data_IF_418493412890
#
_entry.id   IF_418493412890
#
_cell.length_a   1.000
_cell.length_b   1.000
_cell.length_c   1.000
_cell.angle_alpha   90.00
_cell.angle_beta   90.00
_cell.angle_gamma   90.00
#
_symmetry.space_group_name_H-M   'P 1'
#
loop_
_entity.id
_entity.type
_entity.pdbx_description
1 polymer ?
#
# COMPACT_ATOMS: atom_id res chain seq x y z
N UNK A 1 6.41 -1.42 -9.88
CA UNK A 1 6.51 -2.55 -10.38
C UNK A 1 7.06 -2.52 -12.05
N UNK A 2 8.52 -3.56 -12.31
CA UNK A 2 8.27 -3.60 -13.65
C UNK A 2 7.48 -3.64 -14.72
N UNK A 3 7.77 -2.88 -15.59
CA UNK A 3 6.30 -3.28 -16.56
C UNK A 3 6.72 -4.38 -17.77
N UNK A 4 6.01 -5.24 -18.45
CA UNK A 4 6.44 -5.87 -19.61
C UNK A 4 7.54 -5.39 -20.02
N UNK A 5 8.72 -6.83 -20.62
CA UNK A 5 9.67 -6.89 -20.61
C UNK A 5 9.93 -6.49 -22.00
N UNK A 6 11.15 -5.69 -22.52
CA UNK A 6 11.17 -4.97 -24.04
C UNK A 6 10.99 -6.43 -25.14
N UNK A 7 10.75 -6.10 -26.15
CA UNK A 7 10.32 -7.28 -27.14
C UNK A 7 11.45 -7.54 -27.30
N UNK A 8 11.80 -8.56 -27.90
CA UNK A 8 13.24 -9.15 -28.38
C UNK A 8 13.43 -8.42 -29.95
N UNK A 9 14.63 -8.89 -30.45
CA UNK A 9 14.96 -8.29 -31.55
C UNK A 9 14.17 -8.68 -32.66
N UNK A 10 13.62 -9.69 -32.70
CA UNK A 10 12.57 -10.45 -33.93
C UNK A 10 10.98 -9.33 -33.78
N UNK A 11 11.13 -9.00 -33.02
CA UNK A 11 9.51 -8.05 -32.59
C UNK A 11 9.56 -7.07 -33.97
N UNK A 12 7.72 -7.11 -34.01
CA UNK A 12 7.69 -5.84 -35.07
C UNK A 12 7.94 -4.42 -34.87
N UNK A 13 7.60 -3.86 -35.87
CA UNK A 13 7.76 -2.34 -35.08
C UNK A 13 6.66 -1.96 -34.79
N UNK A 14 5.21 -2.43 -34.82
CA UNK A 14 4.00 -2.25 -34.16
C UNK A 14 4.32 -2.43 -32.87
N UNK A 15 4.52 -3.62 -32.50
CA UNK A 15 4.86 -4.43 -31.10
C UNK A 15 5.85 -3.78 -30.48
N UNK A 16 7.08 -3.41 -31.15
CA UNK A 16 8.13 -2.32 -30.20
C UNK A 16 7.04 -0.96 -29.93
N UNK A 17 6.73 -0.23 -31.12
CA UNK A 17 5.90 1.34 -30.75
C UNK A 17 4.82 0.79 -29.63
N UNK A 18 4.24 0.16 -29.35
CA UNK A 18 2.92 -0.56 -28.32
C UNK A 18 3.54 -0.67 -27.27
N UNK A 19 4.75 -1.06 -27.24
CA UNK A 19 5.81 -1.31 -26.25
C UNK A 19 5.77 -0.16 -25.16
N UNK A 20 6.69 0.82 -26.37
CA UNK A 20 7.18 1.96 -26.19
C UNK A 20 6.05 3.16 -25.60
N UNK A 21 4.86 3.29 -26.10
CA UNK A 21 3.79 4.01 -25.76
C UNK A 21 2.99 3.68 -23.97
N UNK A 22 2.90 2.01 -24.06
CA UNK A 22 2.97 1.76 -22.90
C UNK A 22 4.01 2.38 -21.76
N UNK A 23 5.18 1.67 -22.01
CA UNK A 23 6.05 2.29 -21.34
C UNK A 23 5.85 3.83 -20.72
N UNK A 24 6.14 4.53 -21.79
CA UNK A 24 5.67 5.94 -21.50
C UNK A 24 4.94 6.55 -20.18
N UNK A 25 3.77 5.81 -20.36
CA UNK A 25 2.28 5.86 -20.16
C UNK A 25 2.62 5.64 -18.64
N UNK A 26 3.15 4.38 -18.42
CA UNK A 26 3.53 3.96 -17.13
C UNK A 26 4.64 4.74 -16.64
N UNK A 27 5.38 5.48 -16.93
CA UNK A 27 6.60 6.53 -16.20
C UNK A 27 5.63 7.61 -15.78
N UNK A 28 4.87 8.39 -16.94
CA UNK A 28 4.43 9.23 -16.40
C UNK A 28 3.31 9.25 -15.08
N UNK A 29 2.59 7.85 -15.19
CA UNK A 29 1.83 7.72 -14.17
C UNK A 29 2.38 7.44 -12.49
N UNK A 30 3.58 6.52 -13.01
CA UNK A 30 4.52 6.97 -11.71
C UNK A 30 5.22 8.15 -11.07
N UNK A 31 5.63 8.99 -11.75
CA UNK A 31 5.98 10.37 -11.92
C UNK A 31 4.84 11.36 -10.80
N UNK A 32 3.64 10.78 -11.71
CA UNK A 32 2.18 11.72 -10.83
C UNK A 32 1.99 11.12 -9.60
N UNK A 33 1.98 9.95 -9.51
CA UNK A 33 1.86 9.23 -8.12
C UNK A 33 3.01 9.48 -7.17
N UNK A 34 4.56 9.44 -7.54
CA UNK A 34 5.18 10.34 -6.41
C UNK A 34 4.43 11.71 -6.18
N UNK A 35 4.59 12.88 -7.37
CA UNK A 35 4.16 13.61 -6.92
C UNK A 35 3.20 14.49 -5.51
N UNK A 36 2.25 13.65 -6.19
CA UNK A 36 1.04 13.27 -5.00
C UNK A 36 1.46 12.58 -3.79
N UNK A 37 2.67 11.93 -3.55
CA UNK A 37 2.80 11.51 -2.68
C UNK A 37 3.88 12.28 -1.89
N UNK A 38 4.45 13.24 -2.42
CA UNK A 38 5.18 14.15 -2.15
C UNK A 38 4.22 15.15 -1.62
N UNK A 39 3.37 16.04 -1.97
CA UNK A 39 2.66 16.79 -1.58
C UNK A 39 1.66 16.35 -0.41
N UNK A 40 0.97 15.31 -0.22
CA UNK A 40 0.19 14.74 0.85
C UNK A 40 1.66 14.47 2.06
N UNK A 41 2.65 14.10 1.97
CA UNK A 41 3.38 14.09 3.03
C UNK A 41 3.89 15.43 3.71
N UNK A 42 3.96 16.10 2.46
CA UNK A 42 3.80 17.85 3.30
C UNK A 42 2.58 18.49 3.87
N UNK A 43 1.57 17.65 3.23
CA UNK A 43 0.48 18.33 3.84
C UNK A 43 0.28 17.66 5.20
N UNK A 44 1.06 16.45 5.44
CA UNK A 44 0.32 15.84 7.04
C UNK A 44 1.36 15.40 7.66
N UNK A 45 2.75 15.54 7.08
CA UNK A 45 3.44 14.61 8.28
C UNK A 45 4.94 15.80 7.98
N UNK A 46 4.66 17.25 7.55
CA UNK A 46 5.71 18.12 7.97
C UNK A 46 5.86 18.44 8.54
N UNK A 47 4.85 18.99 9.28
CA UNK A 47 4.69 19.71 10.64
C UNK A 47 5.60 19.06 11.86
N UNK A 48 5.94 17.35 11.72
CA UNK A 48 6.28 16.38 12.12
C UNK A 48 8.05 16.08 12.53
N UNK A 49 8.29 16.64 11.02
CA UNK A 49 10.02 16.47 10.85
C UNK A 49 10.33 17.52 12.01
N UNK A 50 11.58 17.64 12.11
CA UNK A 50 12.79 16.11 11.78
C UNK A 50 12.29 15.18 12.30
N UNK A 51 11.76 15.32 13.90
CA UNK A 51 11.57 14.14 14.51
C UNK A 51 11.08 13.16 14.31
N UNK A 52 9.93 13.05 13.58
CA UNK A 52 9.59 11.95 13.27
C UNK A 52 10.30 11.13 11.77
N UNK A 53 11.36 11.92 11.45
CA UNK A 53 12.08 11.40 10.63
C UNK A 53 13.42 10.25 11.09
N UNK A 54 13.64 10.73 11.87
CA UNK A 54 14.60 9.65 13.21
C UNK A 54 14.19 8.19 13.13
N UNK A 55 12.53 8.18 13.42
CA UNK A 55 12.14 6.83 13.69
C UNK A 55 12.09 5.76 12.38
N UNK A 56 13.18 4.81 13.02
CA UNK A 56 12.60 3.58 11.84
C UNK A 56 11.45 3.22 11.08
N UNK A 57 10.48 2.72 11.65
CA UNK A 57 9.07 3.19 11.61
C UNK A 57 8.96 4.10 10.16
N UNK A 58 9.47 5.01 10.59
CA UNK A 58 8.87 6.17 9.23
C UNK A 58 9.44 6.07 8.46
N UNK A 59 10.65 5.49 8.27
CA UNK A 59 11.93 5.27 7.33
C UNK A 59 11.47 3.98 6.61
N UNK A 60 10.94 3.20 7.15
CA UNK A 60 10.45 1.73 6.56
C UNK A 60 9.09 2.00 5.55
N UNK A 61 8.14 2.71 6.65
CA UNK A 61 7.21 3.17 5.97
C UNK A 61 7.09 4.00 4.19
N UNK A 62 7.79 4.74 4.54
CA UNK A 62 8.30 6.05 3.18
C UNK A 62 8.92 5.86 2.58
N UNK A 63 9.90 4.07 2.52
CA UNK A 63 10.66 3.51 2.13
C UNK A 63 9.87 2.73 0.85
N UNK A 64 8.88 2.10 1.49
CA UNK A 64 8.03 0.82 1.22
C UNK A 64 6.98 1.98 0.24
N UNK A 65 6.34 3.13 0.49
CA UNK A 65 5.17 3.87 -0.08
C UNK A 65 5.65 4.02 -1.26
N UNK A 66 6.93 4.73 -1.36
CA UNK A 66 7.91 4.95 -2.69
C UNK A 66 7.66 3.76 -3.88
N UNK A 67 7.32 2.61 -3.26
CA UNK A 67 7.62 1.56 -4.58
C UNK A 67 5.98 0.66 -4.08
N UNK A 68 4.69 1.85 -3.64
CA UNK A 68 3.57 1.79 -3.74
C UNK A 68 2.86 0.51 -2.75
N UNK A 69 4.09 0.25 -1.61
CA UNK A 69 3.56 -0.76 -0.85
C UNK A 69 3.56 -0.52 0.88
N UNK A 70 2.82 -1.05 1.43
CA UNK A 70 2.71 -0.62 2.99
C UNK A 70 2.31 -1.73 3.84
N UNK A 71 2.30 -1.47 5.05
CA UNK A 71 1.62 -2.10 6.00
C UNK A 71 0.79 -1.35 6.82
N UNK A 72 -0.27 -1.84 7.38
CA UNK A 72 -1.00 -1.12 8.36
C UNK A 72 -1.82 -2.51 9.19
N UNK A 73 -1.18 -1.63 10.62
CA UNK A 73 -1.52 -2.78 12.11
C UNK A 73 -1.71 -1.72 13.11
N UNK A 74 -2.11 -2.20 14.17
CA UNK A 74 -2.66 -1.60 15.43
C UNK A 74 -1.42 -0.76 16.03
N UNK A 75 -0.57 -2.06 15.82
CA UNK A 75 0.83 -1.59 16.94
C UNK A 75 1.54 -0.34 16.23
N UNK A 76 1.17 0.58 14.82
CA UNK A 76 1.84 1.46 14.54
C UNK A 76 1.54 2.81 14.94
N UNK A 77 2.49 4.03 14.81
CA UNK A 77 2.24 5.24 15.12
C UNK A 77 1.55 5.45 14.48
N UNK A 78 -0.11 6.01 15.05
CA UNK A 78 -0.91 6.24 14.95
C UNK A 78 -0.69 7.67 13.27
N UNK A 79 -0.02 8.54 13.84
CA UNK A 79 0.06 9.60 12.51
C UNK A 79 0.72 8.61 11.08
N UNK A 80 1.77 7.82 11.43
CA UNK A 80 1.70 6.80 10.56
C UNK A 80 0.63 5.53 9.55
N UNK A 81 -0.19 4.88 10.52
CA UNK A 81 -0.93 4.45 9.86
C UNK A 81 -2.26 5.26 9.29
N UNK A 82 -2.71 6.64 9.90
CA UNK A 82 -3.08 7.43 8.70
C UNK A 82 -2.84 7.89 7.67
N UNK A 83 -1.50 8.35 7.93
CA UNK A 83 -1.17 8.34 6.50
C UNK A 83 -1.02 7.36 5.28
N UNK A 84 -0.59 5.73 5.86
CA UNK A 84 -1.05 4.89 4.89
C UNK A 84 -1.98 4.76 4.34
N UNK A 85 -3.62 5.08 5.08
CA UNK A 85 -4.65 4.83 5.18
C UNK A 85 -4.99 6.11 3.72
N UNK A 86 -4.60 6.89 4.31
CA UNK A 86 -4.76 8.20 3.16
C UNK A 86 -4.70 8.15 1.56
N UNK A 87 -3.02 7.47 2.06
CA UNK A 87 -2.20 7.30 0.62
C UNK A 87 -2.79 6.02 -0.28
N UNK A 88 -3.54 5.18 0.65
CA UNK A 88 -4.42 3.80 -0.21
C UNK A 88 -5.78 4.19 -0.64
N UNK A 89 -6.36 5.50 0.06
CA UNK A 89 -7.86 6.14 -0.18
C UNK A 89 -7.17 6.81 -1.78
N UNK A 90 -6.25 7.65 -1.79
CA UNK A 90 -5.66 7.71 -2.99
C UNK A 90 -5.49 7.16 -4.19
N UNK A 91 -5.20 5.69 -3.97
CA UNK A 91 -4.91 5.07 -4.94
C UNK A 91 -3.26 5.11 -5.21
N UNK A 92 -2.43 5.47 -4.17
CA UNK A 92 -0.87 5.35 -4.46
C UNK A 92 -0.51 3.95 -3.72
N UNK A 93 -1.05 3.53 -3.01
CA UNK A 93 -0.76 2.09 -2.68
C UNK A 93 -1.42 0.88 -3.70
N UNK A 94 -0.73 -0.06 -3.91
CA UNK A 94 -1.18 -0.80 -4.53
C UNK A 94 -0.98 -2.21 -4.27
N UNK A 95 -0.31 -2.21 -2.69
CA UNK A 95 -0.19 -3.94 -1.79
C UNK A 95 0.10 -3.48 -0.89
N UNK A 96 -0.85 -3.34 0.23
CA UNK A 96 -1.38 -3.15 1.99
C UNK A 96 -1.39 -4.50 2.85
N UNK A 97 -0.33 -4.86 3.15
CA UNK A 97 -0.26 -6.17 4.38
C UNK A 97 -0.60 -5.56 5.19
N UNK A 98 -2.24 -5.87 5.63
CA UNK A 98 -3.13 -5.28 7.02
C UNK A 98 -3.83 -6.60 7.53
N UNK A 99 -3.44 -6.24 8.91
CA UNK A 99 -4.32 -6.67 9.95
C UNK A 99 -6.17 -6.29 9.69
N UNK A 100 -6.53 -7.23 10.65
CA UNK A 100 -8.23 -6.42 10.96
C UNK A 100 -8.80 -5.12 11.01
N UNK A 101 -7.43 -4.28 11.50
CA UNK A 101 -7.60 -3.06 12.04
C UNK A 101 -7.60 -2.03 10.31
N UNK A 102 -7.27 -2.54 9.30
CA UNK A 102 -7.97 -1.97 8.25
C UNK A 102 -9.06 -1.83 7.75
N UNK A 103 -9.87 -3.09 8.25
CA UNK A 103 -11.41 -2.96 7.77
C UNK A 103 -12.56 -2.83 8.55
N UNK A 104 -11.92 -1.87 9.61
CA UNK A 104 -12.88 -1.01 10.91
C UNK A 104 -13.05 0.24 10.30
N UNK A 105 -13.86 0.90 10.13
CA UNK A 105 -14.45 1.88 10.13
C UNK A 105 -14.37 3.00 8.61
N UNK A 106 -13.15 2.37 7.57
CA UNK A 106 -12.60 3.11 6.51
C UNK A 106 -13.16 1.93 5.68
N UNK A 107 -13.79 3.52 4.41
CA UNK A 107 -14.06 2.75 3.27
C UNK A 107 -12.76 3.16 1.93
N UNK A 108 -11.94 1.83 2.28
CA UNK A 108 -10.87 1.44 1.16
C UNK A 108 -10.99 0.61 0.11
N UNK A 109 -10.62 1.12 -1.02
CA UNK A 109 -11.01 0.81 -1.94
C UNK A 109 -9.94 -0.58 -2.86
N UNK A 110 -9.86 -1.78 -2.31
CA UNK A 110 -9.33 -2.79 -2.84
C UNK A 110 -10.24 -3.72 -4.17
N UNK A 111 -9.53 -3.80 -4.71
CA UNK A 111 -9.69 -4.77 -6.32
C UNK A 111 -10.09 -6.23 -5.72
N UNK A 112 -8.99 -6.49 -4.58
CA UNK A 112 -8.64 -7.82 -4.29
C UNK A 112 -8.24 -7.87 -3.19
N UNK A 113 -8.79 -8.82 -2.40
CA UNK A 113 -8.20 -9.13 -1.02
C UNK A 113 -7.78 -10.66 -0.73
N UNK A 114 -6.74 -11.00 -0.61
CA UNK A 114 -5.95 -11.86 -0.01
C UNK A 114 -5.81 -12.43 1.48
N UNK A 115 -6.19 -13.48 1.50
CA UNK A 115 -6.58 -13.81 3.19
C UNK A 115 -5.28 -14.71 3.04
N UNK A 116 -4.15 -14.83 4.05
CA UNK A 116 -3.21 -15.32 4.35
C UNK A 116 -3.65 -16.76 5.80
N UNK A 117 -4.65 -16.23 6.05
CA UNK A 117 -4.91 -17.09 7.54
C UNK A 117 -6.28 -16.48 7.91
N UNK A 118 -7.30 -17.15 7.50
CA UNK A 118 -8.88 -17.14 8.05
C UNK A 118 -9.06 -16.82 9.50
N UNK A 119 -8.49 -17.89 10.16
CA UNK A 119 -8.94 -17.83 11.43
C UNK A 119 -8.35 -16.50 12.47
N UNK A 120 -8.72 -15.84 13.78
CA UNK A 120 -8.17 -15.28 14.52
C UNK A 120 -8.18 -15.58 16.06
N UNK A 121 -7.19 -15.09 16.69
CA UNK A 121 -7.03 -15.47 18.28
C UNK A 121 -8.29 -15.48 18.89
N UNK A 122 -8.89 -16.83 19.92
CA UNK A 122 -10.10 -16.92 20.87
C UNK A 122 -9.62 -15.50 22.07
N UNK A 123 -9.80 -14.46 21.96
CA UNK A 123 -10.25 -13.94 23.01
C UNK A 123 -10.46 -14.14 24.36
N UNK A 124 -11.80 -15.29 24.26
CA UNK A 124 -12.05 -15.65 25.61
C UNK A 124 -11.14 -16.56 26.86
N UNK A 125 -9.84 -16.57 25.89
CA UNK A 125 -8.85 -16.75 27.03
C UNK A 125 -9.09 -18.54 28.07
N UNK A 126 -9.86 -18.73 27.34
CA UNK A 126 -9.68 -20.44 27.78
C UNK A 126 -8.73 -21.24 27.25
N UNK A 127 -8.48 -21.23 26.04
CA UNK A 127 -7.56 -22.01 24.74
C UNK A 127 -6.51 -21.33 23.85
N UNK A 128 -5.13 -21.68 23.48
CA UNK A 128 -4.43 -20.99 22.66
C UNK A 128 -5.41 -21.86 21.08
N UNK A 129 -6.43 -21.05 20.67
CA UNK A 129 -6.80 -21.45 19.64
C UNK A 129 -7.38 -19.97 18.73
N UNK A 130 -7.61 -20.66 17.64
CA UNK A 130 -7.99 -19.25 16.47
C UNK A 130 -9.36 -20.25 15.86
N UNK A 131 -9.91 -18.78 15.65
CA UNK A 131 -11.74 -18.79 15.36
C UNK A 131 -11.48 -18.35 13.87
N UNK A 132 -12.76 -18.62 13.20
CA UNK A 132 -12.73 -18.40 11.95
C UNK A 132 -13.15 -16.51 12.09
N UNK A 133 -13.01 -16.21 11.09
CA UNK A 133 -13.53 -14.88 10.95
C UNK A 133 -14.92 -14.66 10.42
N UNK A 134 -15.85 -13.84 11.71
CA UNK A 134 -17.05 -13.75 11.15
C UNK A 134 -17.29 -12.62 9.61
N UNK A 135 -18.51 -13.65 8.81
CA UNK A 135 -18.49 -12.32 7.61
C UNK A 135 -18.62 -10.54 8.08
N UNK A 136 -18.93 -10.90 8.86
CA UNK A 136 -18.93 -8.53 9.65
C UNK A 136 -17.24 -8.65 9.46
N UNK A 137 -16.17 -9.23 9.43
CA UNK A 137 -15.00 -9.09 9.69
C UNK A 137 -13.95 -9.00 8.82
N UNK A 138 -14.98 -9.31 7.49
CA UNK A 138 -14.09 -9.21 6.17
C UNK A 138 -14.13 -7.86 5.65
N UNK A 139 -14.72 -7.41 6.39
CA UNK A 139 -14.96 -5.61 5.56
C UNK A 139 -14.25 -4.33 6.28
#
# INVERSE_FOLDING_TARGET
TRGPPRPGDDASPSEIYDWEQSEALRRERARAAETQRQQMHRKYLQRYMPELGELEAYRDINFLLERGVAYHHSGMLPILREFVELCFQQKLVRLVFATETLAVGVNMPARTVAFTQLDKPDDTGAKQGHRWLRVDEFW
#
